data_IF_826247772317
#
_entry.id   IF_826247772317
#
_cell.length_a   1.000
_cell.length_b   1.000
_cell.length_c   1.000
_cell.angle_alpha   90.00
_cell.angle_beta   90.00
_cell.angle_gamma   90.00
#
_symmetry.space_group_name_H-M   'P 1'
#
loop_
_entity.id
_entity.type
_entity.pdbx_description
1 polymer ?
#
# COMPACT_ATOMS: atom_id res chain seq x y z
N UNK A 1 -2.95 -8.62 23.93
CA UNK A 1 -2.08 -6.49 24.77
C UNK A 1 -0.86 -7.13 23.85
N UNK A 2 -0.37 -5.39 23.35
CA UNK A 2 0.62 -5.80 22.56
C UNK A 2 2.23 -6.07 23.14
N UNK A 3 2.39 -6.36 24.27
CA UNK A 3 3.24 -6.44 25.19
C UNK A 3 4.05 -5.36 26.05
N UNK A 4 4.95 -5.72 26.37
CA UNK A 4 5.27 -4.55 27.52
C UNK A 4 5.94 -3.34 26.37
N UNK A 5 5.90 -2.18 26.59
CA UNK A 5 6.58 -1.33 25.50
C UNK A 5 7.30 -0.48 26.47
N UNK A 6 8.81 -0.32 25.41
CA UNK A 6 10.02 0.13 26.60
C UNK A 6 9.92 1.62 26.71
N UNK A 7 9.57 2.18 28.29
CA UNK A 7 9.70 3.53 28.82
C UNK A 7 9.73 4.63 27.36
N UNK A 8 10.63 4.91 27.00
CA UNK A 8 10.92 5.46 25.51
C UNK A 8 9.97 5.28 24.71
N UNK A 9 9.32 4.76 24.65
CA UNK A 9 8.16 4.58 23.53
C UNK A 9 6.89 4.96 23.48
N UNK A 10 6.13 5.55 22.86
CA UNK A 10 4.81 6.00 22.82
C UNK A 10 4.00 5.39 21.82
N UNK A 11 3.19 4.69 22.49
CA UNK A 11 2.36 4.00 21.59
C UNK A 11 0.71 4.75 21.43
N UNK A 12 0.97 4.83 19.44
CA UNK A 12 -0.01 6.11 18.87
C UNK A 12 -0.46 5.14 18.19
N UNK A 13 -2.20 6.00 17.86
CA UNK A 13 -2.73 4.79 16.54
C UNK A 13 -2.37 5.58 15.58
N UNK A 14 -1.92 4.40 14.60
CA UNK A 14 -1.53 4.95 13.04
C UNK A 14 -2.49 6.01 12.33
N UNK A 15 -3.40 6.01 12.37
CA UNK A 15 -4.35 7.20 11.68
C UNK A 15 -3.64 8.63 11.96
N UNK A 16 -2.55 9.05 13.48
CA UNK A 16 -2.02 9.93 13.80
C UNK A 16 -1.01 10.48 12.78
N UNK A 17 -0.41 9.55 12.27
CA UNK A 17 0.92 9.53 11.82
C UNK A 17 0.80 9.06 10.39
N UNK A 18 -0.18 8.60 9.86
CA UNK A 18 -0.49 7.98 8.09
C UNK A 18 -1.85 9.21 7.98
N UNK A 19 -1.79 9.75 6.53
CA UNK A 19 -2.52 10.29 5.70
C UNK A 19 -3.47 9.36 5.11
N UNK A 20 -4.73 9.17 4.48
CA UNK A 20 -5.11 7.86 3.72
C UNK A 20 -5.17 8.76 2.54
N UNK A 21 -4.53 7.95 1.74
CA UNK A 21 -4.52 8.55 -0.07
C UNK A 21 -5.81 7.87 -0.71
N UNK A 22 -6.50 8.26 -1.36
CA UNK A 22 -8.13 8.17 -1.99
C UNK A 22 -8.29 9.08 -3.02
N UNK A 23 -7.06 9.72 -3.88
CA UNK A 23 -7.06 10.70 -5.19
C UNK A 23 -7.43 9.51 -6.26
N UNK A 24 -8.43 9.75 -7.27
CA UNK A 24 -8.79 8.63 -8.14
C UNK A 24 -8.96 9.48 -8.96
N UNK A 25 -8.11 8.55 -10.21
CA UNK A 25 -7.38 9.41 -11.63
C UNK A 25 -7.70 8.52 -12.74
N UNK A 26 -8.00 9.18 -14.18
CA UNK A 26 -8.05 7.58 -15.43
C UNK A 26 -6.85 7.31 -15.30
N UNK A 27 -6.22 6.19 -15.74
CA UNK A 27 -4.89 5.66 -15.18
C UNK A 27 -4.08 5.94 -17.05
N UNK A 28 -3.33 7.10 -17.21
CA UNK A 28 -3.18 7.41 -18.71
C UNK A 28 -1.77 6.74 -18.53
N UNK A 29 -1.38 5.94 -18.64
CA UNK A 29 0.10 5.09 -19.24
C UNK A 29 0.65 4.81 -17.80
N UNK A 30 -0.28 4.91 -16.63
CA UNK A 30 0.58 4.70 -15.39
C UNK A 30 1.06 3.54 -14.61
N UNK A 31 1.40 2.93 -14.42
CA UNK A 31 1.59 1.56 -13.44
C UNK A 31 0.81 1.19 -12.83
N UNK A 32 -0.40 -0.13 -13.07
CA UNK A 32 -0.92 -0.69 -12.04
C UNK A 32 -0.28 -1.29 -10.83
N UNK A 33 -0.57 -1.06 -9.84
CA UNK A 33 -0.02 -2.37 -8.58
C UNK A 33 -1.61 -2.89 -7.90
N UNK A 34 -1.91 -3.89 -8.34
CA UNK A 34 -2.95 -4.96 -7.43
C UNK A 34 -2.27 -5.80 -6.56
N UNK A 35 -3.34 -6.40 -5.66
CA UNK A 35 -2.80 -6.87 -4.97
C UNK A 35 -2.25 -8.77 -5.23
N UNK A 36 -2.24 -8.96 -6.67
CA UNK A 36 -1.36 -10.19 -7.36
C UNK A 36 0.30 -9.48 -7.16
N UNK A 37 -0.13 -8.37 -7.40
CA UNK A 37 1.79 -7.83 -7.57
C UNK A 37 2.51 -7.93 -6.21
N UNK A 38 1.88 -8.17 -5.10
CA UNK A 38 2.29 -8.03 -3.77
C UNK A 38 2.56 -9.27 -2.97
N UNK A 39 4.03 -10.02 -2.54
CA UNK A 39 4.11 -11.14 -2.53
C UNK A 39 4.32 -11.51 -0.93
N UNK A 40 2.79 -12.18 -0.82
CA UNK A 40 2.30 -12.25 0.74
C UNK A 40 3.35 -12.42 1.83
N UNK A 41 3.52 -11.28 2.91
CA UNK A 41 4.53 -11.22 4.35
C UNK A 41 6.00 -10.77 3.81
N UNK A 42 6.33 -10.67 2.56
CA UNK A 42 7.58 -10.09 2.05
C UNK A 42 7.83 -8.80 1.63
N UNK A 43 6.66 -8.24 1.09
CA UNK A 43 6.67 -6.85 0.84
C UNK A 43 7.12 -6.49 -0.51
N UNK A 44 7.62 -7.41 -1.21
CA UNK A 44 7.92 -7.44 -2.37
C UNK A 44 7.18 -7.57 -3.53
N UNK A 45 7.56 -6.63 -4.95
CA UNK A 45 6.74 -6.40 -6.24
C UNK A 45 6.94 -7.75 -7.03
N UNK A 46 5.95 -7.92 -7.19
CA UNK A 46 6.07 -9.33 -8.39
C UNK A 46 5.59 -8.59 -9.65
N UNK A 47 6.12 -8.35 -10.79
CA UNK A 47 5.73 -7.23 -11.68
C UNK A 47 5.00 -8.15 -12.69
N UNK A 48 3.94 -7.59 -13.40
CA UNK A 48 2.94 -7.99 -14.04
C UNK A 48 2.22 -7.03 -15.26
N UNK A 49 1.88 -7.37 -16.32
CA UNK A 49 1.56 -6.86 -17.38
C UNK A 49 -0.18 -6.59 -17.21
N UNK A 50 -0.56 -6.35 -16.36
CA UNK A 50 -1.84 -5.48 -15.77
C UNK A 50 -1.67 -4.40 -16.13
N UNK A 51 -3.14 -3.70 -16.58
CA UNK A 51 -3.12 -2.17 -17.05
C UNK A 51 -4.17 -2.02 -16.06
N UNK A 52 -4.85 -1.00 -15.33
CA UNK A 52 -5.89 -0.73 -14.60
C UNK A 52 -6.97 -0.33 -15.95
N UNK A 53 -8.44 -1.20 -15.40
CA UNK A 53 -9.37 -0.15 -16.42
C UNK A 53 -10.33 0.26 -15.74
N UNK A 54 -10.74 1.50 -16.16
CA UNK A 54 -11.45 2.58 -14.85
C UNK A 54 -10.78 3.10 -13.75
N UNK A 55 -11.39 3.75 -13.41
CA UNK A 55 -10.97 4.87 -12.41
C UNK A 55 -10.22 4.36 -11.58
N UNK A 56 -9.13 4.83 -11.07
CA UNK A 56 -8.00 4.10 -10.21
C UNK A 56 -7.85 4.46 -9.13
N UNK A 57 -7.28 4.12 -8.24
CA UNK A 57 -6.49 5.44 -6.95
C UNK A 57 -4.68 5.95 -7.37
N UNK A 58 -4.68 6.57 -7.58
CA UNK A 58 -3.29 7.38 -7.75
C UNK A 58 -2.30 6.98 -6.17
N UNK A 59 -0.91 6.76 -6.22
CA UNK A 59 -0.15 6.88 -5.33
C UNK A 59 0.91 7.55 -5.83
N UNK A 60 1.85 7.94 -4.71
CA UNK A 60 3.42 8.46 -5.44
C UNK A 60 4.81 7.49 -4.46
N UNK A 61 5.59 7.62 -4.71
CA UNK A 61 7.00 7.24 -4.66
C UNK A 61 6.72 7.38 -3.14
N UNK A 62 7.22 6.55 -2.11
CA UNK A 62 7.12 6.49 -0.78
C UNK A 62 6.10 6.44 0.03
N UNK A 63 4.52 5.88 -1.21
CA UNK A 63 2.98 5.52 -0.18
C UNK A 63 3.50 4.08 0.26
N UNK A 64 2.34 3.52 0.74
CA UNK A 64 2.68 2.01 1.54
C UNK A 64 0.90 1.65 1.25
N UNK A 65 1.31 0.67 0.20
CA UNK A 65 -0.03 -0.01 -0.34
C UNK A 65 -0.44 -0.86 0.48
N UNK A 66 -1.79 -1.29 1.01
CA UNK A 66 -1.84 -2.18 2.33
C UNK A 66 -3.22 -2.64 1.87
N UNK A 67 -3.17 -4.45 1.57
CA UNK A 67 -4.00 -4.47 1.75
C UNK A 67 -5.21 -5.13 2.53
N UNK A 68 -6.95 -4.35 2.79
CA UNK A 68 -7.52 -4.08 3.96
C UNK A 68 -8.54 -5.37 3.83
N UNK A 69 -8.72 -6.03 2.59
CA UNK A 69 -9.93 -7.31 2.65
C UNK A 69 -9.18 -8.41 3.34
N UNK A 70 -8.31 -8.66 3.05
CA UNK A 70 -7.76 -9.50 3.70
C UNK A 70 -5.86 -9.30 4.17
N UNK A 71 -5.95 -8.86 5.65
CA UNK A 71 -5.08 -8.45 6.51
C UNK A 71 -3.76 -9.79 6.78
N UNK A 72 -4.50 -10.90 7.19
CA UNK A 72 -3.76 -11.93 7.58
C UNK A 72 -2.85 -12.56 6.09
N UNK A 73 -2.97 -12.12 4.92
CA UNK A 73 -1.93 -11.98 3.88
C UNK A 73 -0.55 -11.19 4.00
N UNK A 74 -1.34 -10.23 5.09
CA UNK A 74 0.26 -9.55 5.10
C UNK A 74 1.14 -8.91 3.80
N UNK A 75 -0.11 -8.43 2.92
CA UNK A 75 0.95 -7.67 1.94
C UNK A 75 0.33 -6.29 1.58
N UNK A 76 1.55 -5.30 1.93
CA UNK A 76 1.89 -4.17 2.04
C UNK A 76 2.62 -3.73 1.09
N UNK A 77 3.05 -3.23 0.38
CA UNK A 77 4.09 -2.56 -0.12
C UNK A 77 4.37 -1.22 -0.42
N UNK A 78 5.52 -0.70 0.00
CA UNK A 78 6.36 0.54 -0.48
C UNK A 78 6.59 0.85 -1.75
N UNK A 79 5.83 1.89 -2.43
CA UNK A 79 5.68 1.96 -4.33
C UNK A 79 7.49 3.04 -4.48
N UNK A 80 7.97 2.55 -4.71
CA UNK A 80 9.15 3.09 -5.50
C UNK A 80 9.05 3.98 -6.49
N UNK A 81 7.72 4.43 -7.08
CA UNK A 81 7.63 5.06 -8.28
C UNK A 81 6.28 5.24 -8.32
N UNK A 82 5.65 6.34 -8.94
CA UNK A 82 4.62 6.71 -9.34
C UNK A 82 3.74 5.90 -9.44
N UNK A 83 2.37 5.43 -9.46
CA UNK A 83 1.05 4.90 -9.79
C UNK A 83 -0.24 4.84 -9.39
N UNK A 84 -0.65 3.64 -9.60
CA UNK A 84 -2.72 3.55 -9.71
C UNK A 84 -2.67 2.20 -9.08
N UNK A 85 -3.89 2.27 -8.10
CA UNK A 85 -4.34 0.77 -7.93
C UNK A 85 -5.76 0.61 -7.56
#
# INVERSE_FOLDING_TARGET
MIGEIPSHWNAIKLKYKLQLINEKIVPNGLQYVGMENIESFTGKYVQSDIKAEGLANHFQAGDILFGKLRPYLAKAYQCKADGCR
#
